data_IF_218159690587
#
_entry.id   IF_218159690587
#
_cell.length_a   1.000
_cell.length_b   1.000
_cell.length_c   1.000
_cell.angle_alpha   90.00
_cell.angle_beta   90.00
_cell.angle_gamma   90.00
#
_symmetry.space_group_name_H-M   'P 1'
#
loop_
_entity.id
_entity.type
_entity.pdbx_description
1 polymer ?
#
# COMPACT_ATOMS: atom_id res chain seq x y z
N UNK A 1 -7.89 23.28 -19.51
CA UNK A 1 -6.83 22.64 -18.20
C UNK A 1 -6.04 23.96 -17.35
N UNK A 2 -6.69 24.33 -16.28
CA UNK A 2 -6.34 25.29 -15.65
C UNK A 2 -4.98 24.73 -15.10
N UNK A 3 -4.46 26.46 -14.95
CA UNK A 3 -2.76 26.47 -14.50
C UNK A 3 -2.69 25.56 -12.52
N UNK A 4 -3.95 25.59 -11.56
CA UNK A 4 -3.84 25.03 -10.82
C UNK A 4 -4.18 23.82 -10.70
N UNK A 5 -4.77 22.83 -11.71
CA UNK A 5 -4.06 21.39 -11.94
C UNK A 5 -3.24 20.74 -12.52
N UNK A 6 -2.30 21.62 -12.93
CA UNK A 6 -0.93 21.50 -13.59
C UNK A 6 -0.49 20.97 -12.26
N UNK A 7 -0.31 22.37 -11.55
CA UNK A 7 0.64 22.04 -9.85
C UNK A 7 0.10 20.58 -9.29
N UNK A 8 -1.40 20.03 -9.43
CA UNK A 8 -1.73 19.39 -8.08
C UNK A 8 -1.38 18.07 -8.91
N UNK A 9 -1.18 17.91 -10.58
CA UNK A 9 -0.33 17.11 -10.83
C UNK A 9 0.65 16.60 -10.90
N UNK A 10 1.58 17.65 -10.62
CA UNK A 10 3.11 17.56 -10.49
C UNK A 10 3.51 17.32 -8.71
N UNK A 11 2.77 17.57 -7.98
CA UNK A 11 2.90 17.26 -6.53
C UNK A 11 2.19 15.55 -6.66
N UNK A 12 1.71 15.31 -7.24
CA UNK A 12 1.00 13.80 -7.08
C UNK A 12 2.18 12.73 -7.55
N UNK A 13 2.79 13.58 -8.87
CA UNK A 13 3.76 12.63 -9.32
C UNK A 13 5.07 12.52 -8.76
N UNK A 14 5.49 13.46 -7.94
CA UNK A 14 6.40 13.48 -6.94
C UNK A 14 5.99 12.61 -5.79
N UNK A 15 4.77 12.42 -5.14
CA UNK A 15 4.43 11.57 -4.17
C UNK A 15 4.59 10.09 -4.67
N UNK A 16 4.16 10.23 -5.80
CA UNK A 16 3.88 8.47 -6.53
C UNK A 16 4.97 8.36 -6.86
N UNK A 17 6.12 8.84 -7.18
CA UNK A 17 7.08 8.50 -7.87
C UNK A 17 7.84 7.83 -6.04
N UNK A 18 7.66 8.20 -5.16
CA UNK A 18 8.68 8.11 -3.47
C UNK A 18 7.54 6.87 -3.31
N UNK A 19 5.84 6.75 -3.37
CA UNK A 19 5.66 5.51 -3.78
C UNK A 19 5.95 4.41 -4.28
N UNK A 20 6.08 4.36 -5.49
CA UNK A 20 6.85 4.02 -6.47
C UNK A 20 8.28 3.18 -6.16
N UNK A 21 8.78 3.81 -5.53
CA UNK A 21 10.35 3.20 -5.17
C UNK A 21 10.38 2.73 -4.12
N UNK A 22 8.83 3.07 -2.63
CA UNK A 22 8.85 2.14 -1.86
C UNK A 22 8.36 0.99 -1.99
N UNK A 23 7.70 0.72 -2.88
CA UNK A 23 7.23 -0.59 -3.53
C UNK A 23 8.39 -1.25 -4.27
N UNK A 24 9.24 -0.86 -5.22
CA UNK A 24 10.16 -1.78 -6.29
C UNK A 24 11.12 -1.68 -4.97
N UNK A 25 11.54 -1.27 -3.77
CA UNK A 25 12.50 -1.64 -2.45
C UNK A 25 11.95 -3.19 -1.86
N UNK A 26 10.74 -3.24 -1.70
CA UNK A 26 9.88 -4.68 -1.02
C UNK A 26 10.07 -5.55 -2.26
N UNK A 27 10.15 -5.28 -3.68
CA UNK A 27 9.78 -6.22 -4.40
C UNK A 27 8.78 -5.89 -5.36
N UNK A 28 7.70 -4.56 -5.11
CA UNK A 28 6.55 -4.85 -5.84
C UNK A 28 6.88 -3.86 -7.45
N UNK A 29 6.56 -4.41 -8.15
CA UNK A 29 6.59 -3.56 -9.31
C UNK A 29 5.10 -2.59 -9.33
N UNK A 30 5.58 -1.57 -9.39
CA UNK A 30 4.33 -0.47 -9.58
C UNK A 30 3.62 -0.39 -10.41
N UNK A 31 3.77 -0.95 -11.48
CA UNK A 31 2.97 -0.95 -12.68
C UNK A 31 1.98 -2.15 -12.05
N UNK A 32 1.45 -3.12 -10.81
CA UNK A 32 0.84 -3.80 -11.24
C UNK A 32 -0.23 -3.26 -10.09
N UNK A 33 0.17 -2.24 -9.63
CA UNK A 33 -0.26 -0.99 -8.36
C UNK A 33 -1.73 -0.07 -9.30
N UNK A 34 -2.94 -0.06 -9.67
CA UNK A 34 -3.42 1.34 -10.54
C UNK A 34 -2.84 2.79 -9.56
N UNK A 35 -2.91 3.34 -10.50
CA UNK A 35 -2.94 4.78 -10.00
C UNK A 35 -3.95 5.38 -8.93
N UNK A 36 -4.99 4.92 -9.03
CA UNK A 36 -5.77 5.26 -8.66
C UNK A 36 -5.89 5.04 -6.81
N UNK A 37 -5.25 3.60 -6.82
CA UNK A 37 -4.52 2.85 -5.79
C UNK A 37 -3.54 3.84 -5.06
N UNK A 38 -2.72 4.27 -5.76
CA UNK A 38 -1.48 4.97 -5.33
C UNK A 38 -1.65 6.38 -4.61
N UNK A 39 -2.78 6.80 -5.21
CA UNK A 39 -3.38 7.94 -5.12
C UNK A 39 -3.74 8.23 -3.72
N UNK A 40 -4.96 6.93 -3.81
CA UNK A 40 -5.77 7.31 -2.61
C UNK A 40 -5.17 6.42 -1.01
N UNK A 41 -3.71 5.66 -1.54
CA UNK A 41 -3.03 5.52 -0.33
C UNK A 41 -2.38 6.48 0.16
N UNK A 42 -1.70 7.20 -0.84
CA UNK A 42 -1.22 8.85 -0.68
C UNK A 42 -2.06 9.40 0.00
N UNK A 43 -3.47 9.93 0.30
CA UNK A 43 -4.49 10.84 0.56
C UNK A 43 -4.51 10.18 2.45
N UNK A 44 -4.56 8.63 2.20
CA UNK A 44 -5.00 8.19 3.67
C UNK A 44 -3.53 8.36 4.45
N UNK A 45 -2.36 8.44 3.98
CA UNK A 45 -1.34 8.35 4.39
C UNK A 45 -1.70 10.32 5.45
N UNK A 46 -1.70 10.86 3.96
CA UNK A 46 -1.79 12.48 4.39
C UNK A 46 -3.04 12.24 5.52
N UNK A 47 -3.95 11.86 5.35
CA UNK A 47 -5.52 12.17 6.53
C UNK A 47 -4.57 11.72 7.76
N UNK A 48 -4.16 11.05 8.10
CA UNK A 48 -3.41 10.16 9.37
C UNK A 48 -2.37 11.16 9.83
N UNK A 49 -1.53 12.20 9.02
CA UNK A 49 -0.65 12.92 9.50
C UNK A 49 -0.96 14.62 9.52
N UNK A 50 -2.07 14.75 9.51
CA UNK A 50 -3.20 15.82 9.44
C UNK A 50 -3.54 17.04 8.11
N UNK A 51 -3.07 16.20 7.00
CA UNK A 51 -3.14 16.95 6.17
C UNK A 51 -1.88 16.82 4.84
N UNK A 52 -0.73 16.74 5.36
CA UNK A 52 0.55 16.85 5.26
C UNK A 52 1.75 15.60 5.72
N UNK A 53 2.29 15.35 4.20
CA UNK A 53 3.55 14.02 4.86
C UNK A 53 4.55 14.96 5.74
N UNK A 54 5.53 15.00 6.54
CA UNK A 54 6.40 15.60 7.59
C UNK A 54 7.52 14.88 6.62
N UNK A 55 7.35 12.90 6.46
CA UNK A 55 8.77 12.67 5.86
C UNK A 55 7.69 11.53 5.18
N UNK A 56 8.13 12.27 3.75
CA UNK A 56 6.99 11.18 2.13
C UNK A 56 8.00 9.50 1.87
N UNK A 57 9.01 9.61 2.26
CA UNK A 57 9.83 8.29 2.17
C UNK A 57 9.91 7.34 3.47
N UNK A 58 9.59 7.84 4.90
CA UNK A 58 8.83 7.08 5.77
C UNK A 58 7.47 6.46 5.87
N UNK A 59 6.68 7.63 5.42
CA UNK A 59 5.25 7.24 5.31
C UNK A 59 4.83 5.84 4.06
N UNK A 60 5.31 6.58 3.45
CA UNK A 60 5.81 5.07 1.75
C UNK A 60 6.31 4.00 2.31
N UNK A 61 7.00 4.20 2.98
CA UNK A 61 8.23 2.89 3.29
C UNK A 61 7.26 2.00 3.95
N UNK A 62 6.33 2.32 4.86
CA UNK A 62 4.96 2.12 5.98
C UNK A 62 4.06 1.25 5.42
N UNK A 63 3.99 2.12 3.99
CA UNK A 63 2.56 1.49 3.22
C UNK A 63 3.29 0.35 2.03
N UNK A 64 3.95 0.64 2.11
CA UNK A 64 4.62 -0.38 0.60
C UNK A 64 4.66 -1.99 1.13
N UNK A 65 5.50 -2.18 1.94
CA UNK A 65 5.01 -3.50 2.35
C UNK A 65 3.77 -4.28 2.95
N UNK A 66 2.73 -3.69 3.24
CA UNK A 66 1.44 -4.03 3.07
C UNK A 66 0.89 -4.49 1.91
N UNK A 67 1.00 -3.50 0.38
CA UNK A 67 0.80 -3.33 -0.50
C UNK A 67 1.32 -4.43 -0.91
N UNK A 68 2.39 -4.27 -0.57
CA UNK A 68 3.14 -5.69 -1.89
C UNK A 68 3.21 -6.86 -1.38
N UNK A 69 2.95 -7.26 0.05
CA UNK A 69 2.28 -8.75 0.49
C UNK A 69 1.53 -8.95 0.20
N UNK A 70 -0.11 -8.04 0.12
CA UNK A 70 -1.43 -8.43 -0.73
C UNK A 70 -1.24 -9.02 -2.14
N UNK A 71 0.10 -7.77 -2.54
CA UNK A 71 -0.56 -8.35 -3.91
C UNK A 71 -0.10 -9.28 -4.29
N UNK A 72 1.46 -9.48 -3.77
CA UNK A 72 2.58 -10.45 -4.22
C UNK A 72 2.10 -11.85 -3.92
N UNK A 73 1.46 -11.82 -2.37
CA UNK A 73 1.42 -13.18 -1.33
C UNK A 73 2.69 -13.59 -1.14
N UNK A 74 2.31 -14.44 0.01
CA UNK A 74 3.48 -14.83 0.98
C UNK A 74 4.90 -15.13 0.61
N UNK A 75 4.54 -16.09 -0.60
CA UNK A 75 6.06 -16.67 -1.65
C UNK A 75 6.67 -15.26 -2.42
N UNK A 76 6.31 -14.64 -3.23
CA UNK A 76 6.90 -14.05 -3.71
C UNK A 76 7.51 -12.68 -2.75
N UNK A 77 6.87 -12.42 -1.59
CA UNK A 77 6.83 -11.24 -0.76
C UNK A 77 7.81 -12.10 0.08
N UNK A 78 7.82 -13.35 0.61
CA UNK A 78 9.31 -13.68 1.02
C UNK A 78 10.61 -13.88 0.35
N UNK A 79 10.23 -14.26 -1.08
CA UNK A 79 11.63 -14.14 -1.79
C UNK A 79 12.25 -12.75 -2.25
N UNK A 80 11.40 -12.00 -2.38
CA UNK A 80 11.84 -10.56 -2.01
C UNK A 80 12.35 -9.67 -0.48
N UNK A 81 12.15 -9.86 0.17
CA UNK A 81 12.52 -9.24 1.54
C UNK A 81 12.90 -10.37 2.95
N UNK A 82 12.90 -11.77 2.47
CA UNK A 82 13.14 -12.96 3.68
C UNK A 82 12.06 -13.18 4.05
N UNK A 83 11.92 -14.04 5.35
CA UNK A 83 11.14 -15.06 6.19
C UNK A 83 10.84 -14.15 7.36
N UNK A 84 11.75 -13.40 7.58
CA UNK A 84 11.29 -12.33 9.00
C UNK A 84 10.65 -10.83 8.93
N UNK A 85 10.72 -10.81 7.59
CA UNK A 85 9.62 -9.69 6.92
C UNK A 85 8.44 -10.18 6.70
N UNK A 86 8.50 -11.18 6.26
CA UNK A 86 6.95 -11.97 6.23
C UNK A 86 6.04 -12.33 7.24
N UNK A 87 6.79 -12.90 8.40
CA UNK A 87 6.30 -12.82 9.44
C UNK A 87 5.66 -11.75 9.99
N UNK A 88 6.65 -10.63 9.60
CA UNK A 88 6.47 -9.31 10.47
C UNK A 88 5.13 -8.77 9.73
N UNK A 89 5.23 -9.04 8.01
CA UNK A 89 3.77 -8.28 7.76
C UNK A 89 2.63 -8.94 7.75
N UNK A 90 2.76 -10.18 8.18
CA UNK A 90 1.55 -11.49 8.17
C UNK A 90 0.85 -10.92 9.71
N UNK A 91 2.01 -10.59 10.69
CA UNK A 91 1.02 -10.06 12.49
C UNK A 91 0.40 -9.09 11.66
N UNK A 92 1.15 -7.57 11.34
CA UNK A 92 0.36 -6.43 10.97
C UNK A 92 -0.73 -6.67 10.62
N UNK A 93 -1.12 -7.41 9.53
CA UNK A 93 -2.24 -7.85 8.63
C UNK A 93 -3.39 -8.40 10.04
N UNK A 94 -2.87 -9.72 10.14
CA UNK A 94 -3.78 -10.13 11.69
C UNK A 94 -4.44 -9.10 12.25
N UNK A 95 -3.34 -8.21 12.55
CA UNK A 95 -3.61 -7.36 13.95
C UNK A 95 -4.95 -6.09 13.60
N UNK A 96 -4.64 -6.03 12.13
CA UNK A 96 -5.40 -4.66 11.30
C UNK A 96 -7.04 -5.45 11.34
N UNK A 97 -7.14 -6.63 10.72
CA UNK A 97 -8.01 -7.62 10.85
C UNK A 97 -8.87 -7.57 12.03
N UNK A 98 -8.10 -7.90 13.19
CA UNK A 98 -8.81 -7.68 14.78
C UNK A 98 -9.36 -6.45 14.99
N UNK A 99 -8.46 -5.24 14.58
CA UNK A 99 -9.06 -3.96 14.75
C UNK A 99 -10.10 -3.35 13.83
N UNK A 100 -9.73 -4.02 12.75
CA UNK A 100 -11.17 -3.54 11.59
C UNK A 100 -10.84 -2.13 11.21
N UNK A 101 -10.35 -0.97 12.11
CA UNK A 101 -10.24 0.29 11.44
C UNK A 101 -8.58 0.79 11.62
N UNK A 102 -7.81 0.47 10.66
CA UNK A 102 -6.31 0.91 10.58
C UNK A 102 -6.12 1.16 9.28
N UNK A 103 -4.76 1.88 9.35
CA UNK A 103 -4.27 2.22 7.94
C UNK A 103 -4.03 1.13 6.86
N UNK A 104 -3.30 -0.06 8.20
CA UNK A 104 -3.28 -1.52 6.89
C UNK A 104 -4.10 -1.97 6.66
N UNK A 105 -5.72 -1.85 7.46
CA UNK A 105 -6.53 -2.32 7.04
C UNK A 105 -7.24 -1.60 5.57
N UNK A 106 -7.24 -0.75 5.91
CA UNK A 106 -7.47 0.18 4.59
C UNK A 106 -6.48 0.07 2.89
N UNK A 107 -5.48 -0.26 3.45
CA UNK A 107 -4.70 -0.52 2.29
C UNK A 107 -5.23 -1.69 1.81
N UNK A 108 -5.33 -3.13 2.66
CA UNK A 108 -5.62 -4.47 2.61
C UNK A 108 -6.82 -3.78 1.57
N UNK A 109 -7.89 -3.39 2.20
CA UNK A 109 -9.40 -3.17 1.24
C UNK A 109 -8.94 -3.17 0.50
N UNK A 110 -8.45 -1.51 -0.45
CA UNK A 110 -8.10 -1.00 -1.65
C UNK A 110 -7.64 -2.19 -2.34
N UNK A 111 -6.63 -2.87 -2.19
CA UNK A 111 -5.72 -4.37 -3.23
C UNK A 111 -7.45 -4.89 -3.57
N UNK A 112 -8.21 -5.14 -2.57
CA UNK A 112 -9.30 -6.27 -2.86
C UNK A 112 -10.23 -5.32 -3.47
N UNK A 113 -10.69 -4.03 -3.54
CA UNK A 113 -11.54 -3.45 -4.24
C UNK A 113 -11.14 -2.69 -5.44
N UNK A 114 -9.72 -2.69 -6.11
CA UNK A 114 -8.80 -2.70 -7.21
C UNK A 114 -8.81 -4.17 -7.71
N UNK A 115 -9.41 -5.54 -7.30
CA UNK A 115 -8.94 -6.80 -7.46
C UNK A 115 -7.74 -6.97 -8.43
N UNK A 116 -6.56 -6.82 -7.15
CA UNK A 116 -5.18 -6.89 -7.46
C UNK A 116 -4.54 -7.85 -6.36
N UNK A 117 -5.62 -8.32 -5.11
CA UNK A 117 -5.01 -8.97 -4.20
C UNK A 117 -4.85 -10.61 -4.44
N UNK A 118 -3.71 -11.23 -4.18
CA UNK A 118 -3.17 -12.36 -4.35
C UNK A 118 -4.56 -13.31 -3.78
N UNK A 119 -4.97 -14.39 -4.61
CA UNK A 119 -5.96 -14.99 -3.97
C UNK A 119 -5.67 -15.97 -3.11
N UNK A 120 -4.67 -16.58 -2.76
CA UNK A 120 -3.89 -17.65 -1.18
C UNK A 120 -3.79 -16.13 -0.25
N UNK A 121 -4.11 -14.85 -0.50
CA UNK A 121 -3.72 -13.69 0.49
C UNK A 121 -5.15 -14.08 1.08
N UNK A 122 -6.23 -13.04 0.13
CA UNK A 122 -7.58 -13.75 0.14
C UNK A 122 -8.01 -14.93 1.55
N UNK A 123 -7.75 -16.27 0.74
CA UNK A 123 -8.52 -17.47 0.90
C UNK A 123 -7.60 -16.75 3.12
N UNK A 124 -6.06 -17.32 2.64
CA UNK A 124 -5.53 -17.41 4.26
C UNK A 124 -6.00 -16.42 5.39
N UNK A 125 -6.26 -14.93 4.95
CA UNK A 125 -6.97 -13.78 5.99
C UNK A 125 -8.44 -13.97 6.41
N UNK A 126 -8.91 -14.47 5.56
CA UNK A 126 -10.34 -14.82 4.87
C UNK A 126 -11.25 -12.85 4.36
N UNK A 127 -10.53 -12.24 4.03
CA UNK A 127 -10.76 -11.16 2.97
C UNK A 127 -11.89 -10.57 2.50
N UNK A 128 -12.38 -10.08 3.31
CA UNK A 128 -14.03 -9.30 2.17
C UNK A 128 -14.29 -8.44 2.18
N UNK A 129 -15.13 -7.60 1.20
CA UNK A 129 -15.68 -6.68 1.25
C UNK A 129 -17.21 -6.54 1.71
N UNK A 130 -16.75 -6.11 3.19
CA UNK A 130 -17.92 -5.71 3.92
C UNK A 130 -19.06 -6.35 4.12
#
# INVERSE_FOLDING_TARGET
MDFLSVFGIRGRSKEVHRLDDAMRAVGLPPKLVPDSVKLTVLNLLKDAEGGVLADVDASCARAAPMLAYCVLGSEEFSEANGPDATLAIEARLHHAIEIGESLDARFAMLTLLAKVTQPKVIERFDLRLG
#
